data_IF_928874864363
#
_entry.id   IF_928874864363
#
_cell.length_a   1.000
_cell.length_b   1.000
_cell.length_c   1.000
_cell.angle_alpha   90.00
_cell.angle_beta   90.00
_cell.angle_gamma   90.00
#
_symmetry.space_group_name_H-M   'P 1'
#
loop_
_entity.id
_entity.type
_entity.pdbx_description
1 polymer ?
#
# COMPACT_ATOMS: atom_id res chain seq x y z
N UNK A 1 -11.85 -25.95 -5.01
CA UNK A 1 -11.30 -24.73 -4.62
C UNK A 1 -10.57 -24.64 -3.40
N UNK A 2 -9.71 -24.23 -3.54
CA UNK A 2 -8.24 -24.49 -2.62
C UNK A 2 -8.56 -23.13 -1.21
N UNK A 3 -9.23 -23.90 -0.29
CA UNK A 3 -9.20 -22.87 1.16
C UNK A 3 -7.89 -23.10 1.61
N UNK A 4 -7.25 -21.95 2.43
CA UNK A 4 -6.42 -21.77 3.13
C UNK A 4 -6.72 -22.00 4.37
N UNK A 5 -6.78 -22.63 5.44
CA UNK A 5 -6.69 -22.83 6.43
C UNK A 5 -5.78 -23.07 7.52
N UNK A 6 -6.59 -22.81 8.66
CA UNK A 6 -5.43 -22.99 10.49
C UNK A 6 -3.87 -22.31 9.84
N UNK A 7 -4.08 -21.29 8.80
CA UNK A 7 -2.44 -20.66 9.02
C UNK A 7 -2.29 -20.51 10.78
N UNK A 8 -0.73 -20.88 10.93
CA UNK A 8 -0.19 -20.71 12.11
C UNK A 8 -0.65 -19.03 12.65
N UNK A 9 -0.50 -18.62 13.96
CA UNK A 9 -0.92 -17.11 13.70
C UNK A 9 0.34 -16.80 13.53
N UNK A 10 0.45 -14.79 12.84
CA UNK A 10 1.58 -15.02 12.69
C UNK A 10 2.28 -15.16 10.97
N UNK A 11 2.09 -16.69 10.61
CA UNK A 11 2.32 -16.82 9.43
C UNK A 11 1.54 -16.42 8.30
N UNK A 12 1.27 -15.98 6.55
CA UNK A 12 1.07 -15.27 5.99
C UNK A 12 0.26 -16.60 5.28
N UNK A 13 -1.41 -15.84 4.91
CA UNK A 13 -2.19 -16.57 4.00
C UNK A 13 -1.24 -16.14 2.15
N UNK A 14 -0.87 -17.64 1.69
CA UNK A 14 -0.24 -17.54 1.01
C UNK A 14 -0.69 -18.93 0.18
N UNK A 15 -0.69 -19.31 -1.40
CA UNK A 15 -0.53 -20.34 -1.96
C UNK A 15 0.51 -20.01 -3.03
N UNK A 16 1.28 -21.67 -3.25
CA UNK A 16 2.09 -21.89 -4.30
C UNK A 16 1.80 -22.35 -5.22
N UNK A 17 1.72 -22.36 -6.60
CA UNK A 17 0.84 -23.18 -7.71
C UNK A 17 1.74 -22.60 -8.73
N UNK A 18 1.68 -23.54 -10.04
CA UNK A 18 2.57 -23.70 -11.07
C UNK A 18 1.50 -23.27 -12.11
N UNK A 19 1.76 -23.07 -13.32
CA UNK A 19 0.55 -22.63 -14.20
C UNK A 19 1.19 -21.36 -15.68
N UNK A 20 0.56 -21.62 -16.53
CA UNK A 20 1.59 -20.38 -17.93
C UNK A 20 0.10 -19.78 -18.25
N UNK A 21 -0.47 -19.39 -18.11
CA UNK A 21 -1.45 -17.87 -18.14
C UNK A 21 -2.08 -17.46 -16.83
N UNK A 22 -1.90 -16.01 -17.66
CA UNK A 22 -2.70 -15.11 -16.42
C UNK A 22 -4.27 -14.79 -16.50
N UNK A 23 -4.85 -14.89 -15.21
CA UNK A 23 -6.03 -15.05 -15.16
C UNK A 23 -6.83 -14.16 -13.67
N UNK A 24 -7.87 -14.02 -13.62
CA UNK A 24 -8.26 -13.29 -12.37
C UNK A 24 -8.40 -14.07 -11.39
N UNK A 25 -7.89 -13.85 -9.96
CA UNK A 25 -7.84 -15.10 -9.30
C UNK A 25 -8.89 -14.34 -8.25
N UNK A 26 -10.15 -14.79 -8.21
CA UNK A 26 -10.94 -14.15 -6.67
C UNK A 26 -10.73 -14.53 -5.47
N UNK A 27 -10.59 -14.10 -4.61
CA UNK A 27 -9.90 -14.46 -3.17
C UNK A 27 -10.84 -13.64 -2.15
N UNK A 28 -11.97 -14.63 -1.43
CA UNK A 28 -12.77 -15.07 -0.57
C UNK A 28 -12.23 -14.45 0.85
N UNK A 29 -12.17 -13.71 1.80
CA UNK A 29 -11.73 -13.67 2.82
C UNK A 29 -12.88 -13.64 3.76
N UNK A 30 -12.79 -14.60 4.81
CA UNK A 30 -13.89 -14.94 6.08
C UNK A 30 -12.87 -13.78 7.25
N UNK A 31 -13.92 -12.85 8.04
CA UNK A 31 -13.45 -12.93 9.13
C UNK A 31 -13.38 -13.70 10.54
N UNK A 32 -13.05 -13.37 11.87
CA UNK A 32 -13.21 -14.10 12.55
C UNK A 32 -14.82 -13.74 12.78
N UNK A 33 -15.57 -14.68 13.51
CA UNK A 33 -17.08 -15.07 13.55
C UNK A 33 -17.22 -13.59 14.50
N UNK A 34 -16.71 -13.20 15.96
CA UNK A 34 -16.95 -12.17 16.14
C UNK A 34 -17.18 -10.43 15.68
N UNK A 35 -16.59 -10.51 14.22
CA UNK A 35 -16.41 -9.32 13.49
C UNK A 35 -18.12 -9.31 13.50
N UNK A 36 -18.73 -10.12 13.00
CA UNK A 36 -20.01 -10.21 12.87
C UNK A 36 -20.51 -10.21 11.07
N UNK A 37 -19.33 -9.82 10.69
CA UNK A 37 -19.33 -9.42 9.05
C UNK A 37 -19.60 -10.90 8.06
N UNK A 38 -19.60 -10.22 7.22
CA UNK A 38 -19.92 -11.37 5.78
C UNK A 38 -18.32 -11.37 5.18
N UNK A 39 -18.38 -12.60 4.50
CA UNK A 39 -17.46 -12.40 3.81
C UNK A 39 -16.85 -11.90 2.61
N UNK A 40 -15.71 -10.71 2.65
CA UNK A 40 -15.74 -10.09 1.67
C UNK A 40 -15.08 -10.52 0.09
N UNK A 41 -15.28 -10.39 -0.87
CA UNK A 41 -14.64 -10.71 -2.63
C UNK A 41 -13.76 -9.93 -2.92
N UNK A 42 -12.42 -10.05 -3.21
CA UNK A 42 -12.02 -9.55 -3.93
C UNK A 42 -11.66 -10.06 -5.22
N UNK A 43 -11.06 -9.14 -6.16
CA UNK A 43 -10.44 -10.12 -7.19
C UNK A 43 -9.07 -9.42 -7.48
N UNK A 44 -8.08 -10.68 -7.89
CA UNK A 44 -6.85 -9.98 -8.34
C UNK A 44 -6.36 -10.90 -9.78
N UNK A 45 -5.95 -10.10 -10.67
CA UNK A 45 -5.47 -10.17 -11.79
C UNK A 45 -3.99 -11.13 -11.63
N UNK A 46 -3.83 -12.43 -11.42
CA UNK A 46 -2.55 -12.68 -11.73
C UNK A 46 -1.68 -12.17 -13.14
N UNK A 47 -0.38 -11.79 -12.51
CA UNK A 47 0.58 -11.85 -13.53
C UNK A 47 1.70 -12.44 -13.67
N UNK A 48 2.11 -12.53 -15.24
CA UNK A 48 2.97 -13.55 -15.30
C UNK A 48 4.68 -13.26 -15.82
N UNK A 49 3.92 -12.23 -16.50
CA UNK A 49 5.10 -10.92 -17.74
C UNK A 49 5.01 -9.47 -16.70
N UNK A 50 6.26 -9.28 -16.67
CA UNK A 50 6.46 -7.64 -15.99
C UNK A 50 5.62 -6.63 -16.60
N UNK A 51 4.97 -6.02 -16.54
CA UNK A 51 4.25 -5.01 -16.24
C UNK A 51 4.70 -3.61 -15.48
N UNK A 52 3.75 -2.53 -15.77
CA UNK A 52 3.93 -1.23 -15.13
C UNK A 52 4.50 -0.02 -16.33
N UNK A 53 5.45 0.82 -15.15
CA UNK A 53 6.08 1.85 -16.33
C UNK A 53 7.45 0.99 -16.44
N UNK A 54 8.27 1.84 -17.76
CA UNK A 54 9.35 1.23 -18.12
C UNK A 54 10.61 0.50 -17.02
N UNK A 55 10.47 1.19 -15.82
CA UNK A 55 11.26 1.74 -14.52
C UNK A 55 11.18 0.30 -13.72
N UNK A 56 9.64 -0.05 -13.40
CA UNK A 56 9.16 -1.47 -12.89
C UNK A 56 9.27 -2.53 -13.58
N UNK A 57 9.26 -2.96 -14.99
CA UNK A 57 9.54 -3.25 -15.90
C UNK A 57 11.01 -3.89 -15.55
N UNK A 58 11.95 -2.94 -16.07
CA UNK A 58 12.74 -3.08 -15.88
C UNK A 58 13.67 -3.98 -14.83
N UNK A 59 12.65 -3.58 -13.45
CA UNK A 59 13.40 -3.96 -11.92
C UNK A 59 13.05 -5.10 -12.05
N UNK A 60 11.96 -5.39 -12.28
CA UNK A 60 11.11 -7.25 -12.42
C UNK A 60 11.84 -7.82 -13.24
N UNK A 61 12.26 -7.73 -14.35
CA UNK A 61 13.22 -8.75 -15.94
C UNK A 61 14.22 -8.59 -14.72
N UNK A 62 15.29 -7.62 -14.38
CA UNK A 62 16.48 -7.64 -13.52
C UNK A 62 16.63 -8.83 -12.02
N UNK A 63 15.52 -8.05 -11.66
CA UNK A 63 15.24 -9.43 -10.44
C UNK A 63 14.67 -10.61 -10.68
N UNK A 64 14.46 -11.21 -11.80
CA UNK A 64 13.85 -12.32 -12.55
C UNK A 64 12.22 -12.72 -11.47
N UNK A 65 11.59 -11.84 -11.20
CA UNK A 65 10.57 -11.67 -10.55
C UNK A 65 9.29 -10.68 -10.52
N UNK A 66 8.01 -11.51 -11.19
CA UNK A 66 7.16 -9.99 -11.12
C UNK A 66 6.31 -10.15 -9.65
N UNK A 67 6.03 -9.10 -9.53
CA UNK A 67 5.22 -8.57 -8.31
C UNK A 67 4.25 -7.55 -8.42
N UNK A 68 2.76 -7.64 -8.78
CA UNK A 68 1.66 -7.82 -8.51
C UNK A 68 0.79 -7.12 -6.73
N UNK A 69 0.67 -5.84 -6.90
CA UNK A 69 0.40 -5.42 -5.48
C UNK A 69 -1.05 -4.87 -5.78
N UNK A 70 -1.66 -5.14 -4.56
CA UNK A 70 -2.84 -4.47 -4.48
C UNK A 70 -3.45 -3.97 -3.31
N UNK A 71 -3.31 -2.60 -3.17
CA UNK A 71 -4.04 -2.25 -1.90
C UNK A 71 -5.28 -1.98 -1.89
N UNK A 72 -6.07 -2.37 -0.24
CA UNK A 72 -7.47 -2.51 0.27
C UNK A 72 -7.31 -2.25 1.23
N UNK A 73 -8.78 -2.06 1.79
CA UNK A 73 -9.09 -1.02 3.23
C UNK A 73 -10.42 -1.99 3.48
N UNK A 74 -9.81 -2.67 4.58
CA UNK A 74 -11.16 -3.50 5.09
C UNK A 74 -11.37 -2.40 6.30
N UNK A 75 -12.50 -1.94 6.32
CA UNK A 75 -13.57 -1.07 7.23
C UNK A 75 -14.26 -1.79 8.11
N UNK A 76 -14.14 -2.13 9.74
CA UNK A 76 -15.12 -2.46 10.45
C UNK A 76 -15.85 -1.14 10.82
N UNK A 77 -16.67 -1.01 10.63
CA UNK A 77 -17.61 0.17 11.25
C UNK A 77 -18.19 -0.36 12.73
N UNK A 78 -18.18 0.25 14.11
CA UNK A 78 -18.57 0.24 15.34
C UNK A 78 -18.49 -1.09 15.18
N UNK A 79 -17.47 -1.73 15.50
CA UNK A 79 -17.18 -2.71 15.55
C UNK A 79 -17.00 -3.57 17.19
N UNK A 80 -18.03 -4.62 17.34
CA UNK A 80 -17.70 -4.99 19.09
C UNK A 80 -16.88 -5.21 19.88
N UNK A 81 -16.74 -4.69 21.30
CA UNK A 81 -15.89 -4.40 21.99
C UNK A 81 -14.49 -5.55 21.94
N UNK A 82 -15.31 -7.05 22.20
CA UNK A 82 -14.69 -8.08 21.85
C UNK A 82 -13.31 -8.07 20.20
N UNK A 83 -14.65 -7.63 19.31
CA UNK A 83 -13.70 -7.96 17.88
C UNK A 83 -12.23 -6.59 17.89
N UNK A 84 -13.04 -5.33 18.33
CA UNK A 84 -12.32 -4.40 18.13
C UNK A 84 -11.08 -4.79 19.47
N UNK A 85 -11.00 -5.40 20.68
CA UNK A 85 -9.80 -5.76 21.26
C UNK A 85 -8.87 -6.95 20.76
N UNK A 86 -9.67 -7.95 20.12
CA UNK A 86 -9.21 -9.11 18.88
C UNK A 86 -7.57 -7.88 17.93
N UNK A 87 -8.63 -6.79 17.26
CA UNK A 87 -7.57 -6.13 16.41
C UNK A 87 -6.73 -5.50 16.80
N UNK A 88 -6.34 -5.06 18.10
CA UNK A 88 -5.72 -3.50 18.85
C UNK A 88 -5.36 -4.02 19.71
N UNK A 89 -5.49 -5.16 20.68
CA UNK A 89 -4.84 -5.70 21.37
C UNK A 89 -3.79 -7.12 21.02
N UNK A 90 -2.85 -7.02 20.96
CA UNK A 90 -1.11 -7.81 20.28
C UNK A 90 -1.36 -9.01 21.44
N UNK A 91 -2.03 -10.13 20.65
CA UNK A 91 -1.88 -11.34 21.97
C UNK A 91 -0.64 -11.65 22.33
N UNK A 92 -0.45 -11.86 23.63
CA UNK A 92 0.89 -12.07 24.11
C UNK A 92 1.45 -13.26 23.54
N UNK A 93 2.73 -12.80 23.01
CA UNK A 93 3.11 -14.41 22.65
C UNK A 93 3.37 -15.33 23.70
N UNK A 94 3.37 -16.36 23.57
CA UNK A 94 3.01 -17.70 24.57
C UNK A 94 5.00 -17.86 24.62
N UNK A 95 5.49 -17.89 26.26
CA UNK A 95 6.82 -18.20 26.03
C UNK A 95 7.12 -19.18 25.66
N UNK A 96 7.69 -19.38 24.85
CA UNK A 96 8.69 -20.57 24.89
C UNK A 96 9.60 -20.63 25.90
N UNK A 97 10.34 -21.58 26.72
CA UNK A 97 11.07 -21.39 27.84
C UNK A 97 12.22 -21.36 27.62
N UNK A 98 12.77 -19.71 27.12
CA UNK A 98 14.02 -19.43 27.45
C UNK A 98 13.78 -17.56 28.11
N UNK A 99 14.70 -17.14 28.69
CA UNK A 99 14.57 -15.74 29.09
C UNK A 99 14.70 -14.62 28.20
N UNK A 100 13.83 -13.88 27.49
CA UNK A 100 13.44 -12.97 26.87
C UNK A 100 12.29 -11.77 27.47
N UNK A 101 12.88 -11.06 27.10
CA UNK A 101 11.82 -9.53 27.77
C UNK A 101 10.65 -9.67 27.71
N UNK A 102 9.83 -9.89 28.85
CA UNK A 102 8.26 -8.64 28.84
C UNK A 102 8.38 -7.70 27.99
N UNK A 103 7.22 -8.06 26.21
CA UNK A 103 6.61 -7.08 25.44
C UNK A 103 5.47 -6.27 26.54
N UNK A 104 5.81 -5.23 26.96
CA UNK A 104 4.88 -4.42 27.52
C UNK A 104 3.20 -4.29 26.56
N UNK A 105 2.19 -4.48 27.14
CA UNK A 105 0.97 -4.02 26.56
C UNK A 105 0.65 -3.09 26.89
N UNK A 106 0.43 -2.41 24.99
CA UNK A 106 -0.06 -1.28 25.17
C UNK A 106 1.21 -0.66 23.82
N UNK A 107 0.56 -0.51 22.46
CA UNK A 107 0.60 0.33 21.70
C UNK A 107 1.59 -0.14 20.62
N UNK A 108 2.81 -0.39 21.14
CA UNK A 108 3.96 -0.24 19.77
C UNK A 108 4.64 -1.68 19.54
N UNK A 109 3.50 -2.01 18.77
CA UNK A 109 4.06 -3.69 18.41
C UNK A 109 5.06 -3.61 17.50
N UNK A 110 6.44 -3.73 18.04
CA UNK A 110 7.82 -4.03 16.71
C UNK A 110 7.76 -5.05 15.77
N UNK A 111 6.87 -6.31 16.59
CA UNK A 111 6.23 -7.04 15.45
C UNK A 111 5.19 -7.90 14.98
N UNK A 112 5.04 -7.89 14.25
CA UNK A 112 3.88 -8.51 13.88
C UNK A 112 3.19 -9.69 14.98
N UNK A 113 2.45 -9.48 15.95
CA UNK A 113 1.78 -9.98 16.80
C UNK A 113 1.18 -10.80 16.27
N UNK A 114 0.78 -12.02 17.20
CA UNK A 114 -0.12 -12.85 16.74
C UNK A 114 -0.87 -12.78 16.57
N UNK A 115 -1.88 -11.47 16.73
CA UNK A 115 -3.30 -11.17 16.37
C UNK A 115 -2.90 -9.67 16.69
N UNK A 116 -2.62 -8.54 15.32
CA UNK A 116 -3.14 -7.39 15.47
C UNK A 116 -3.33 -6.58 13.91
N UNK A 117 -4.37 -6.20 13.75
CA UNK A 117 -4.38 -5.35 12.53
C UNK A 117 -4.01 -3.95 12.12
N UNK A 118 -2.58 -3.49 12.95
CA UNK A 118 -1.33 -2.32 13.29
C UNK A 118 -0.09 -2.58 12.32
N UNK A 119 -0.32 -2.09 11.17
CA UNK A 119 0.68 -2.06 10.66
C UNK A 119 1.69 -2.07 11.10
N UNK A 120 3.03 -2.86 10.88
CA UNK A 120 4.49 -3.29 11.17
C UNK A 120 5.56 -1.98 11.10
N UNK A 121 5.91 -1.98 12.48
CA UNK A 121 6.64 -0.34 12.38
C UNK A 121 7.95 -0.75 11.35
N UNK A 122 8.62 -1.64 10.98
CA UNK A 122 9.49 -1.56 10.38
C UNK A 122 9.31 -2.99 8.71
N UNK A 123 10.18 -2.18 7.71
CA UNK A 123 10.11 -3.72 6.59
C UNK A 123 10.63 -5.28 7.12
N UNK A 124 10.50 -5.68 6.43
CA UNK A 124 10.79 -7.05 5.88
C UNK A 124 11.20 -7.53 4.91
N UNK A 125 12.36 -8.38 4.46
CA UNK A 125 12.59 -9.21 3.29
C UNK A 125 10.64 -9.63 2.91
N UNK A 126 10.77 -9.42 1.56
CA UNK A 126 9.47 -9.86 0.45
C UNK A 126 8.52 -8.90 1.26
N UNK A 127 8.55 -7.92 2.11
CA UNK A 127 7.63 -7.39 2.79
C UNK A 127 7.96 -6.15 3.51
N UNK A 128 7.69 -5.18 2.12
CA UNK A 128 7.97 -3.98 2.46
C UNK A 128 6.56 -2.66 2.88
N UNK A 129 5.63 -3.20 3.25
CA UNK A 129 4.59 -2.65 3.64
C UNK A 129 4.57 -2.33 4.81
N UNK A 130 4.85 -1.35 5.64
CA UNK A 130 5.53 -1.13 7.05
C UNK A 130 5.13 0.66 7.50
N UNK A 131 5.27 1.00 8.26
CA UNK A 131 5.73 2.79 8.93
C UNK A 131 6.63 3.35 8.67
N UNK A 132 7.57 2.45 8.03
CA UNK A 132 8.61 3.35 7.62
C UNK A 132 8.68 3.22 6.73
N UNK A 133 8.23 2.42 5.65
CA UNK A 133 7.80 2.86 4.10
C UNK A 133 6.77 3.60 3.65
N UNK A 134 6.05 3.69 4.53
CA UNK A 134 4.82 4.92 4.73
C UNK A 134 5.59 5.96 5.16
N UNK A 135 6.67 6.25 6.04
CA UNK A 135 7.06 7.56 6.31
C UNK A 135 7.82 8.08 4.86
N UNK A 136 8.33 7.11 4.40
CA UNK A 136 9.43 7.13 2.87
C UNK A 136 8.43 7.80 1.77
N UNK A 137 7.12 7.25 1.85
CA UNK A 137 6.60 7.24 0.39
C UNK A 137 6.00 8.99 0.80
N UNK A 138 5.69 9.25 1.95
CA UNK A 138 4.97 10.81 2.46
C UNK A 138 6.32 11.41 2.00
N UNK A 139 7.38 10.91 2.44
CA UNK A 139 8.45 12.15 2.03
C UNK A 139 8.74 12.33 1.09
N UNK A 140 8.84 11.06 -0.06
CA UNK A 140 8.88 11.11 -1.79
C UNK A 140 7.46 11.87 -2.61
N UNK A 141 6.35 11.80 -1.83
CA UNK A 141 4.99 12.37 -2.21
C UNK A 141 4.96 14.37 -1.76
N UNK A 142 5.78 14.32 -1.10
CA UNK A 142 5.80 15.92 -0.32
C UNK A 142 7.36 16.90 -1.25
N UNK A 143 7.63 15.72 -1.45
CA UNK A 143 9.16 16.54 -2.61
C UNK A 143 9.08 16.63 -4.07
N UNK A 144 7.69 15.72 -4.62
CA UNK A 144 6.94 15.29 -5.92
C UNK A 144 6.19 17.02 -5.37
N UNK A 145 5.53 17.32 -4.68
CA UNK A 145 4.49 17.99 -4.38
C UNK A 145 4.95 19.58 -4.77
N UNK A 146 6.24 19.46 -3.96
CA UNK A 146 7.53 21.02 -4.61
C UNK A 146 7.78 21.13 -5.64
N UNK A 147 7.93 20.37 -6.26
CA UNK A 147 8.81 20.47 -8.04
C UNK A 147 7.10 20.46 -8.72
N UNK A 148 6.20 19.93 -8.18
CA UNK A 148 4.83 20.63 -9.16
C UNK A 148 4.84 21.93 -8.83
N UNK A 149 4.47 22.59 -7.95
CA UNK A 149 4.49 23.50 -7.04
C UNK A 149 5.23 24.52 -8.18
N UNK A 150 6.64 24.58 -7.82
CA UNK A 150 7.76 25.20 -8.39
C UNK A 150 7.52 25.16 -10.22
N UNK A 151 7.07 24.43 -10.70
CA UNK A 151 7.31 24.00 -12.32
C UNK A 151 5.85 24.70 -12.62
N UNK A 152 4.60 24.79 -11.73
CA UNK A 152 3.29 25.11 -11.91
C UNK A 152 3.68 26.87 -11.59
N UNK A 153 4.58 27.48 -11.41
CA UNK A 153 4.89 28.92 -10.65
C UNK A 153 5.75 29.26 -12.06
N UNK A 154 6.38 28.51 -12.45
CA UNK A 154 7.56 28.84 -13.75
C UNK A 154 6.30 28.79 -14.73
N UNK A 155 5.71 28.37 -14.96
CA UNK A 155 4.57 27.92 -15.75
C UNK A 155 3.69 29.11 -15.63
N UNK A 156 3.06 29.54 -14.63
CA UNK A 156 2.53 30.93 -14.74
C UNK A 156 3.05 31.89 -15.20
N UNK A 157 4.59 32.22 -14.76
CA UNK A 157 5.53 33.16 -15.18
C UNK A 157 5.40 33.56 -16.72
N UNK A 158 5.91 32.46 -17.62
CA UNK A 158 6.24 32.29 -18.56
C UNK A 158 4.60 32.81 -19.46
N UNK A 159 3.49 32.42 -18.99
CA UNK A 159 2.22 32.29 -19.46
C UNK A 159 1.59 34.07 -19.08
N UNK A 160 2.24 34.81 -17.93
CA UNK A 160 1.99 35.76 -18.06
C UNK A 160 3.14 36.70 -19.06
N UNK A 161 4.03 36.25 -19.26
CA UNK A 161 5.18 37.12 -19.67
C UNK A 161 4.66 37.11 -21.57
N UNK A 162 4.03 35.75 -21.64
CA UNK A 162 3.29 35.64 -23.32
C UNK A 162 2.25 36.13 -23.38
N UNK A 163 1.19 36.43 -22.39
CA UNK A 163 -0.09 37.32 -22.60
C UNK A 163 0.06 38.66 -22.31
N UNK A 164 1.04 39.31 -21.58
CA UNK A 164 1.50 40.39 -22.02
C UNK A 164 2.38 40.88 -23.57
N UNK A 165 3.33 39.93 -23.97
CA UNK A 165 3.91 40.11 -25.12
C UNK A 165 2.36 40.20 -26.39
N UNK A 166 1.81 39.32 -26.43
CA UNK A 166 0.40 39.06 -27.12
C UNK A 166 -0.36 40.44 -27.20
N UNK A 167 -1.05 41.13 -25.67
CA UNK A 167 -1.31 42.06 -25.86
C UNK A 167 -0.94 43.51 -26.63
N UNK A 168 0.95 43.51 -26.73
CA UNK A 168 1.63 44.42 -27.32
C UNK A 168 1.53 44.40 -28.80
N UNK A 169 1.45 42.78 -29.13
CA UNK A 169 1.38 43.04 -30.75
C UNK A 169 0.23 43.07 -31.29
N UNK A 170 -1.08 42.77 -30.39
CA UNK A 170 -2.72 43.12 -30.63
C UNK A 170 -2.86 44.63 -31.14
N UNK A 171 -1.76 45.10 -30.38
CA UNK A 171 -2.18 47.02 -29.91
C UNK A 171 -1.44 47.95 -31.02
N UNK A 172 -0.31 47.03 -31.51
CA UNK A 172 0.24 47.63 -32.83
C UNK A 172 -0.18 47.31 -34.18
N UNK A 173 -0.59 45.60 -34.22
CA UNK A 173 -1.42 45.50 -35.52
C UNK A 173 -2.69 46.25 -35.39
N UNK A 174 -3.82 46.64 -34.52
CA UNK A 174 -4.88 47.52 -34.29
C UNK A 174 -4.76 48.86 -35.09
N UNK A 175 -3.23 49.24 -34.48
CA UNK A 175 -2.52 50.86 -34.98
C UNK A 175 -2.36 50.67 -36.34
N UNK A 176 -1.58 49.72 -37.17
CA UNK A 176 -1.45 49.62 -38.72
C UNK A 176 -2.67 49.06 -39.38
N UNK A 177 -3.64 49.04 -38.86
CA UNK A 177 -4.95 48.82 -39.70
C UNK A 177 -5.76 49.80 -39.58
#
# INVERSE_FOLDING_TARGET
MDSIENVKPGDSFQLHETGWGEFEISIKIYYEPLSLEKAQAIYHTLKLHPFGDASAQASQIANNEVISWVYDEMVFNEPYEQFYEILTSPAPRVKGGGGGKKVLSGGLVGSVGERTALVPLTSRPGQPFSRETEKGEVRRLAVGRRKVEEMTEGLRKELREKEGELKRLRRELEAEG
#
